data_IF_502917865914
#
_entry.id   IF_502917865914
#
_cell.length_a   1.000
_cell.length_b   1.000
_cell.length_c   1.000
_cell.angle_alpha   90.00
_cell.angle_beta   90.00
_cell.angle_gamma   90.00
#
_symmetry.space_group_name_H-M   'P 1'
#
loop_
_entity.id
_entity.type
_entity.pdbx_description
1 polymer ?
#
# COMPACT_ATOMS: atom_id res chain seq x y z
N UNK A 1 -16.97 3.57 1.47
CA UNK A 1 -17.59 2.43 1.55
C UNK A 1 -16.18 1.70 2.61
N UNK A 2 -16.32 0.85 3.64
CA UNK A 2 -15.19 -0.22 3.99
C UNK A 2 -14.83 -1.26 3.26
N UNK A 3 -13.81 -1.62 2.68
CA UNK A 3 -13.45 -2.61 1.96
C UNK A 3 -13.06 -3.43 2.65
N UNK A 4 -13.23 -4.61 2.91
CA UNK A 4 -13.02 -6.04 3.24
C UNK A 4 -11.93 -6.33 3.10
N UNK A 5 -10.66 -5.97 4.45
CA UNK A 5 -9.57 -6.62 4.51
C UNK A 5 -9.28 -8.47 3.60
N UNK A 6 -10.55 -9.20 3.87
CA UNK A 6 -10.51 -10.69 3.50
C UNK A 6 -11.46 -11.03 3.21
N UNK A 7 -12.10 -12.06 2.60
CA UNK A 7 -13.18 -12.50 2.20
C UNK A 7 -13.11 -14.18 2.61
N UNK A 8 -13.96 -14.73 3.45
CA UNK A 8 -13.62 -16.33 3.40
C UNK A 8 -14.71 -17.14 4.97
N UNK A 9 -14.62 -17.98 5.29
CA UNK A 9 -15.45 -18.76 5.34
C UNK A 9 -15.30 -19.34 7.01
N UNK A 10 -16.06 -19.66 8.30
CA UNK A 10 -15.48 -20.09 9.41
C UNK A 10 -16.12 -21.76 9.32
N UNK A 11 -15.67 -22.56 9.95
CA UNK A 11 -17.21 -24.07 10.13
C UNK A 11 -16.32 -24.24 11.72
N UNK A 12 -17.83 -24.88 11.85
CA UNK A 12 -17.85 -25.60 13.35
C UNK A 12 -18.81 -26.89 13.17
N UNK A 13 -18.06 -28.05 13.30
CA UNK A 13 -19.11 -29.09 12.64
C UNK A 13 -19.60 -29.50 11.53
N UNK A 14 -20.73 -28.82 11.48
CA UNK A 14 -21.71 -29.26 9.90
C UNK A 14 -22.29 -27.84 9.71
N UNK A 15 -21.41 -26.75 10.58
CA UNK A 15 -21.89 -25.16 10.09
C UNK A 15 -20.67 -24.65 9.24
N UNK A 16 -20.99 -23.86 8.32
CA UNK A 16 -19.99 -23.25 6.99
C UNK A 16 -20.74 -21.85 7.48
N UNK A 17 -19.99 -20.66 7.52
CA UNK A 17 -20.52 -19.40 7.76
C UNK A 17 -19.79 -18.36 7.00
N UNK A 18 -20.11 -17.82 6.15
CA UNK A 18 -19.31 -16.51 5.32
C UNK A 18 -19.05 -15.50 5.88
N UNK A 19 -18.33 -14.93 5.97
CA UNK A 19 -17.45 -13.95 6.63
C UNK A 19 -16.74 -13.32 5.76
N UNK A 20 -16.73 -11.62 6.36
CA UNK A 20 -15.38 -10.50 6.02
C UNK A 20 -15.00 -9.66 6.65
N UNK A 21 -13.54 -10.24 6.78
CA UNK A 21 -12.70 -9.25 7.68
C UNK A 21 -12.65 -7.62 7.84
N UNK A 22 -12.93 -6.73 8.62
CA UNK A 22 -12.52 -5.32 8.44
C UNK A 22 -11.81 -4.59 9.63
N UNK A 23 -11.01 -3.67 9.21
CA UNK A 23 -10.50 -2.74 10.11
C UNK A 23 -11.43 -2.34 11.52
N UNK A 24 -10.93 -2.50 12.41
CA UNK A 24 -11.93 -1.71 13.53
C UNK A 24 -11.53 -0.11 13.65
N UNK A 25 -9.93 -0.28 13.39
CA UNK A 25 -9.48 1.14 13.09
C UNK A 25 -8.94 1.52 12.08
N UNK A 26 -9.08 2.64 11.78
CA UNK A 26 -8.61 3.09 10.40
C UNK A 26 -6.95 4.30 10.60
N UNK A 27 -5.99 4.12 10.13
CA UNK A 27 -5.43 5.67 10.67
C UNK A 27 -5.82 6.48 9.55
N UNK A 28 -5.81 7.89 9.72
CA UNK A 28 -6.31 8.40 8.92
C UNK A 28 -5.72 9.69 8.50
N UNK A 29 -4.46 9.75 8.71
CA UNK A 29 -3.15 10.40 8.86
C UNK A 29 -3.47 10.63 7.43
N UNK A 30 -3.22 12.23 6.86
CA UNK A 30 -2.90 12.90 5.85
C UNK A 30 -1.41 12.15 4.84
N UNK A 31 -1.38 11.66 3.84
CA UNK A 31 -0.27 11.54 3.43
C UNK A 31 0.45 12.42 2.36
N UNK A 32 1.61 13.03 2.73
CA UNK A 32 2.08 14.31 1.56
C UNK A 32 2.99 13.39 0.55
N UNK A 33 2.81 14.10 -0.55
CA UNK A 33 3.26 14.00 -1.80
C UNK A 33 5.17 14.83 -1.61
N UNK A 34 5.90 14.02 -1.46
CA UNK A 34 6.65 15.08 -2.26
C UNK A 34 7.32 16.00 -3.36
N UNK A 35 7.04 17.21 -3.01
CA UNK A 35 7.00 18.28 -4.55
C UNK A 35 8.43 18.93 -4.38
N UNK A 36 9.20 19.15 -5.91
CA UNK A 36 10.08 20.24 -6.11
C UNK A 36 9.82 21.27 -5.81
N UNK A 37 10.76 22.24 -4.90
CA UNK A 37 10.55 23.62 -4.23
C UNK A 37 9.45 24.38 -5.03
N UNK A 38 10.31 24.92 -6.26
CA UNK A 38 9.67 25.50 -7.80
C UNK A 38 8.67 25.39 -8.30
N UNK A 39 8.51 24.18 -8.83
CA UNK A 39 7.54 24.02 -9.70
C UNK A 39 7.06 23.11 -9.35
N UNK A 40 6.97 22.72 -8.10
CA UNK A 40 5.60 21.68 -7.02
C UNK A 40 5.36 20.40 -8.30
N UNK A 41 6.19 19.81 -8.73
CA UNK A 41 6.51 18.60 -9.49
C UNK A 41 6.97 17.90 -8.47
N UNK A 42 6.32 15.94 -8.75
CA UNK A 42 6.31 15.61 -8.08
C UNK A 42 7.99 15.10 -8.11
N UNK A 43 8.16 14.94 -6.81
CA UNK A 43 9.57 13.76 -6.62
C UNK A 43 9.67 12.58 -6.61
N UNK A 44 10.48 12.08 -7.76
CA UNK A 44 10.67 10.47 -8.24
C UNK A 44 11.75 10.10 -7.74
N UNK A 45 11.93 8.74 -6.98
CA UNK A 45 13.11 8.13 -6.35
C UNK A 45 13.52 7.33 -6.94
N UNK A 46 14.53 7.40 -7.33
CA UNK A 46 15.39 5.88 -8.68
C UNK A 46 17.25 5.80 -7.75
N UNK A 47 17.49 4.48 -8.00
CA UNK A 47 18.53 3.48 -7.25
C UNK A 47 19.08 3.77 -8.87
N UNK A 48 20.60 4.36 -8.58
CA UNK A 48 21.19 4.69 -9.40
C UNK A 48 22.82 4.37 -8.91
N UNK A 49 23.58 3.47 -10.07
CA UNK A 49 25.14 3.14 -9.71
C UNK A 49 25.96 3.85 -9.72
N UNK A 50 26.84 4.28 -8.88
CA UNK A 50 27.58 5.49 -8.10
C UNK A 50 28.85 5.50 -9.56
N UNK A 51 29.11 4.70 -10.06
CA UNK A 51 30.41 4.18 -10.99
C UNK A 51 30.06 4.52 -12.34
N UNK A 52 28.92 3.95 -12.62
CA UNK A 52 28.42 4.34 -14.35
C UNK A 52 26.99 5.53 -14.20
N UNK A 53 26.61 6.11 -13.33
CA UNK A 53 25.43 7.13 -13.10
C UNK A 53 24.12 6.36 -13.77
N UNK A 54 24.24 5.14 -14.06
CA UNK A 54 23.13 4.35 -14.62
C UNK A 54 21.71 4.03 -13.76
N UNK A 55 20.50 3.81 -13.75
CA UNK A 55 19.68 3.34 -13.00
C UNK A 55 19.29 2.01 -12.90
N UNK A 56 19.63 1.73 -11.57
CA UNK A 56 19.45 -0.04 -11.26
C UNK A 56 17.91 -0.53 -11.05
N UNK A 57 17.34 -1.71 -11.48
CA UNK A 57 16.30 -2.35 -11.64
C UNK A 57 16.30 -3.19 -10.36
N UNK A 58 14.98 -3.24 -9.81
CA UNK A 58 14.66 -4.18 -8.00
C UNK A 58 14.40 -5.47 -8.99
N UNK A 59 15.41 -6.60 -9.40
CA UNK A 59 15.57 -8.02 -9.07
C UNK A 59 15.35 -8.67 -7.74
#
# INVERSE_FOLDING_TARGET
MARALWKGSIAFGLVNIPVELHTAVRDSRPHFRMLHAEDKSPVRFERVCQREDKPVAWE
#
